data_IF_027645810541
#
_entry.id   IF_027645810541
#
_cell.length_a   1.000
_cell.length_b   1.000
_cell.length_c   1.000
_cell.angle_alpha   90.00
_cell.angle_beta   90.00
_cell.angle_gamma   90.00
#
_symmetry.space_group_name_H-M   'P 1'
#
loop_
_entity.id
_entity.type
_entity.pdbx_description
1 polymer ?
#
# COMPACT_ATOMS: atom_id res chain seq x y z
N UNK A 1 2.31 -10.82 19.73
CA UNK A 1 2.94 -9.50 19.64
C UNK A 1 4.25 -9.08 19.51
N UNK A 2 5.24 -10.07 20.40
CA UNK A 2 6.57 -10.03 20.49
C UNK A 2 7.49 -10.82 19.60
N UNK A 3 6.99 -11.56 19.30
CA UNK A 3 7.28 -12.37 18.22
C UNK A 3 7.34 -11.69 16.27
N UNK A 4 6.16 -11.38 16.08
CA UNK A 4 5.92 -10.43 15.09
C UNK A 4 7.11 -9.39 14.90
N UNK A 5 6.81 -8.49 16.38
CA UNK A 5 7.74 -7.01 16.20
C UNK A 5 8.94 -7.67 15.79
N UNK A 6 9.25 -8.59 16.77
CA UNK A 6 10.49 -9.05 16.62
C UNK A 6 11.29 -9.94 14.67
N UNK A 7 10.46 -10.16 14.39
CA UNK A 7 10.07 -10.78 12.92
C UNK A 7 10.40 -9.29 12.07
N UNK A 8 9.70 -8.39 12.15
CA UNK A 8 9.22 -7.24 11.32
C UNK A 8 10.32 -5.94 11.63
N UNK A 9 11.04 -6.38 12.94
CA UNK A 9 12.26 -5.80 13.52
C UNK A 9 13.96 -6.23 12.96
N UNK A 10 13.97 -7.73 12.70
CA UNK A 10 15.27 -7.94 12.27
C UNK A 10 15.29 -8.10 10.75
N UNK A 11 16.85 -8.92 10.41
CA UNK A 11 17.21 -8.50 8.99
C UNK A 11 17.27 -8.12 7.88
N UNK A 12 16.34 -8.18 7.11
CA UNK A 12 16.72 -7.50 5.34
C UNK A 12 14.53 -6.86 5.61
N UNK A 13 13.98 -7.26 6.06
CA UNK A 13 12.84 -6.66 6.49
C UNK A 13 12.61 -5.41 7.44
N UNK A 14 13.67 -5.30 8.26
CA UNK A 14 13.80 -4.27 9.08
C UNK A 14 13.93 -2.87 8.59
N UNK A 15 15.38 -3.39 7.56
CA UNK A 15 15.64 -2.29 6.62
C UNK A 15 15.08 -1.56 5.32
N UNK A 16 13.83 -2.13 5.38
CA UNK A 16 12.82 -1.91 4.10
C UNK A 16 12.25 -1.13 5.17
N UNK A 17 11.72 -1.56 6.31
CA UNK A 17 10.52 -0.51 7.17
C UNK A 17 10.99 0.42 7.75
N UNK A 18 12.33 0.55 8.40
CA UNK A 18 13.29 1.34 8.81
C UNK A 18 14.56 1.44 8.21
N UNK A 19 14.83 2.27 6.88
CA UNK A 19 16.09 2.11 6.00
C UNK A 19 17.06 3.38 7.15
N UNK A 20 18.51 3.36 7.18
CA UNK A 20 19.07 3.66 7.79
C UNK A 20 19.75 5.16 6.88
N UNK A 21 19.26 6.25 6.85
CA UNK A 21 19.64 7.47 6.39
C UNK A 21 21.29 7.81 6.27
N UNK A 22 21.81 7.12 7.81
CA UNK A 22 23.27 7.72 7.76
C UNK A 22 24.42 6.62 7.42
N UNK A 23 23.63 5.17 6.70
CA UNK A 23 23.95 4.64 6.21
C UNK A 23 24.81 5.24 4.63
N UNK A 24 25.99 5.63 4.34
CA UNK A 24 26.51 6.13 3.05
C UNK A 24 26.69 4.80 1.79
N UNK A 25 27.17 4.01 2.42
CA UNK A 25 27.45 2.31 1.87
C UNK A 25 26.21 1.66 1.21
N UNK A 26 24.91 2.31 1.90
CA UNK A 26 24.01 1.17 1.60
C UNK A 26 23.32 1.66 0.17
N UNK A 27 23.59 0.48 -0.96
CA UNK A 27 22.85 1.41 -2.19
C UNK A 27 21.77 1.84 -2.65
N UNK A 28 20.80 1.09 -1.46
CA UNK A 28 19.48 1.37 -2.14
C UNK A 28 18.61 2.92 -1.74
N UNK A 29 17.91 2.93 -2.85
CA UNK A 29 17.28 4.36 -2.74
C UNK A 29 16.31 4.20 -1.47
N UNK A 30 16.38 5.32 -0.88
CA UNK A 30 15.36 5.51 0.20
C UNK A 30 14.30 6.61 -0.18
N UNK A 31 13.20 6.12 -0.50
CA UNK A 31 11.82 6.81 -1.03
C UNK A 31 10.84 6.89 -0.03
N UNK A 32 9.96 7.86 -0.28
CA UNK A 32 8.51 7.89 0.50
C UNK A 32 7.02 7.67 -0.98
N UNK A 33 5.80 7.74 -0.93
CA UNK A 33 4.86 7.29 -1.78
C UNK A 33 4.56 8.56 -2.63
N UNK A 34 4.99 9.80 -1.83
CA UNK A 34 4.73 11.07 -2.73
C UNK A 34 5.68 11.35 -3.78
N UNK A 35 6.71 11.01 -3.50
CA UNK A 35 8.39 10.89 -4.40
C UNK A 35 8.18 9.99 -5.62
N UNK A 36 7.62 8.73 -4.91
CA UNK A 36 6.99 7.64 -6.09
C UNK A 36 5.70 8.41 -6.73
N UNK A 37 4.91 9.16 -6.66
CA UNK A 37 3.97 9.05 -7.27
C UNK A 37 4.34 10.48 -8.31
N UNK A 38 4.57 11.38 -7.64
CA UNK A 38 5.48 12.33 -8.12
C UNK A 38 6.26 12.38 -9.62
N UNK A 39 6.93 11.82 -9.42
CA UNK A 39 8.24 10.96 -10.66
C UNK A 39 8.11 10.07 -11.45
N UNK A 40 6.19 9.52 -11.25
CA UNK A 40 5.62 8.61 -12.20
C UNK A 40 5.92 7.33 -11.77
N UNK A 41 7.08 6.51 -11.16
CA UNK A 41 7.43 5.72 -10.84
C UNK A 41 6.67 4.50 -10.46
N UNK A 42 7.22 3.50 -10.92
CA UNK A 42 6.89 1.97 -10.70
C UNK A 42 7.10 1.74 -9.43
N UNK A 43 6.82 0.70 -8.75
CA UNK A 43 7.35 0.00 -7.52
C UNK A 43 6.27 -1.55 -7.38
N UNK A 44 7.49 -1.99 -7.48
CA UNK A 44 7.38 -3.73 -7.36
C UNK A 44 7.22 -4.31 -5.96
N UNK A 45 6.47 -4.99 -5.74
CA UNK A 45 6.47 -5.97 -4.27
C UNK A 45 6.39 -7.04 -4.22
N UNK A 46 7.15 -7.58 -4.14
CA UNK A 46 7.56 -9.20 -3.85
C UNK A 46 6.94 -9.55 -2.48
N UNK A 47 6.11 -9.89 -1.74
CA UNK A 47 5.52 -10.65 -0.55
C UNK A 47 6.11 -12.35 -0.26
N UNK A 48 6.77 -12.62 0.12
CA UNK A 48 6.56 -14.40 0.48
C UNK A 48 5.66 -15.13 1.39
N UNK A 49 5.09 -14.76 0.63
CA UNK A 49 3.32 -15.10 2.21
C UNK A 49 3.03 -16.44 2.04
N UNK A 50 3.56 -17.13 1.08
CA UNK A 50 4.05 -18.39 1.48
C UNK A 50 4.97 -18.91 2.54
N UNK A 51 5.75 -18.28 2.70
CA UNK A 51 7.17 -19.12 3.25
C UNK A 51 6.83 -18.11 4.84
N UNK A 52 6.46 -17.14 4.80
CA UNK A 52 5.93 -16.30 6.30
C UNK A 52 4.74 -15.39 5.96
N UNK A 53 3.62 -15.89 6.17
CA UNK A 53 2.01 -15.16 5.72
C UNK A 53 1.72 -14.26 6.90
N UNK A 54 2.66 -14.11 7.84
CA UNK A 54 2.26 -13.07 9.06
C UNK A 54 3.17 -12.06 8.88
N UNK A 55 4.44 -12.21 8.30
CA UNK A 55 5.54 -10.62 8.26
C UNK A 55 4.61 -10.35 6.54
N UNK A 56 4.43 -11.26 5.78
CA UNK A 56 3.45 -10.76 4.30
C UNK A 56 2.65 -9.80 4.65
N UNK A 57 1.54 -10.14 5.26
CA UNK A 57 0.72 -9.47 6.17
C UNK A 57 0.63 -8.27 6.74
N UNK A 58 1.57 -7.75 7.71
CA UNK A 58 1.88 -7.04 7.81
C UNK A 58 2.67 -6.11 7.78
N UNK A 59 3.67 -6.29 6.41
CA UNK A 59 3.93 -5.76 5.47
C UNK A 59 3.43 -4.77 4.67
N UNK A 60 2.42 -5.60 4.34
CA UNK A 60 1.47 -5.68 2.91
C UNK A 60 0.45 -4.62 3.68
N UNK A 61 -0.32 -4.65 4.60
CA UNK A 61 -0.80 -4.13 5.57
C UNK A 61 -0.57 -2.92 5.74
N UNK A 62 0.99 -2.36 6.48
CA UNK A 62 1.90 -1.41 6.51
C UNK A 62 1.78 -0.51 5.62
N UNK A 63 2.28 -1.11 4.17
CA UNK A 63 2.23 -0.64 2.86
C UNK A 63 0.86 0.23 2.30
N UNK A 64 0.11 -0.39 2.90
CA UNK A 64 -1.45 0.24 2.00
C UNK A 64 -1.53 0.71 3.09
N UNK A 65 -1.43 1.41 4.44
CA UNK A 65 -1.89 2.46 5.27
C UNK A 65 -1.21 3.91 4.90
N UNK A 66 0.33 3.17 4.26
CA UNK A 66 0.98 4.58 3.59
C UNK A 66 0.31 5.23 2.75
N UNK A 67 -0.14 4.54 1.95
CA UNK A 67 -0.60 5.05 0.70
C UNK A 67 -2.09 5.52 0.97
N UNK A 68 -3.04 4.99 1.69
CA UNK A 68 -3.69 5.29 2.09
C UNK A 68 -3.89 7.26 2.97
N UNK A 69 -2.85 7.00 3.62
CA UNK A 69 -2.48 8.34 4.55
C UNK A 69 -1.88 9.16 3.15
N UNK A 70 -1.38 8.50 2.21
CA UNK A 70 -0.95 9.45 1.52
C UNK A 70 -1.95 10.22 -0.07
N UNK A 71 -3.18 9.03 -0.16
CA UNK A 71 -4.37 9.49 -0.55
C UNK A 71 -4.96 10.34 -0.17
N UNK A 72 -5.34 10.77 1.28
CA UNK A 72 -5.59 11.46 2.11
C UNK A 72 -5.12 13.02 1.75
N UNK A 73 -3.94 13.04 1.80
CA UNK A 73 -3.45 14.14 1.18
C UNK A 73 -3.61 14.60 0.11
N UNK A 74 -3.07 13.49 -0.56
CA UNK A 74 -3.26 14.07 -2.08
C UNK A 74 -4.92 14.90 -2.31
N UNK A 75 -5.87 14.17 -1.94
CA UNK A 75 -7.33 14.42 -1.88
C UNK A 75 -7.69 16.07 -1.47
N UNK A 76 -6.61 15.95 -0.35
CA UNK A 76 -6.70 17.86 0.40
C UNK A 76 -6.05 18.24 -0.31
N UNK A 77 -4.79 18.57 -0.46
CA UNK A 77 -4.08 19.41 -0.78
C UNK A 77 -3.19 19.61 -2.58
N UNK A 78 -3.48 18.33 -3.37
CA UNK A 78 -3.14 18.17 -4.25
C UNK A 78 -1.57 17.45 -4.16
N UNK A 79 -1.40 17.05 -5.22
CA UNK A 79 0.17 16.37 -5.73
C UNK A 79 0.92 17.48 -5.55
N UNK A 80 1.15 18.36 -5.90
CA UNK A 80 1.92 19.32 -5.95
C UNK A 80 2.27 20.15 -5.13
N UNK A 81 1.24 19.95 -4.24
CA UNK A 81 1.19 20.79 -2.82
C UNK A 81 2.49 20.70 -1.96
N UNK A 82 3.09 22.30 -1.85
CA UNK A 82 4.12 22.55 -1.36
C UNK A 82 5.56 23.07 -2.27
N UNK A 83 5.09 23.02 -3.73
CA UNK A 83 5.95 23.22 -4.38
C UNK A 83 5.55 24.34 -6.13
N UNK A 84 6.41 25.30 -6.10
CA UNK A 84 6.79 26.11 -7.09
C UNK A 84 5.75 25.88 -8.55
N UNK A 85 4.63 26.73 -8.96
CA UNK A 85 3.84 26.21 -10.05
C UNK A 85 2.69 25.12 -9.71
N UNK A 86 2.44 24.89 -8.41
CA UNK A 86 1.97 23.82 -8.37
C UNK A 86 0.32 23.76 -8.61
N UNK A 87 -0.29 22.61 -9.48
CA UNK A 87 -1.46 23.05 -10.48
C UNK A 87 -2.48 21.49 -9.61
N UNK A 88 -2.75 22.38 -8.88
CA UNK A 88 -4.28 21.87 -7.77
C UNK A 88 -5.30 21.56 -8.93
N UNK A 89 -5.52 21.09 -10.17
CA UNK A 89 -6.46 20.48 -10.78
C UNK A 89 -5.63 19.03 -11.49
N UNK A 90 -4.48 18.74 -11.47
CA UNK A 90 -3.87 17.51 -12.34
C UNK A 90 -4.10 16.19 -11.28
N UNK A 91 -4.81 15.99 -11.64
CA UNK A 91 -5.16 14.35 -11.07
C UNK A 91 -4.44 13.40 -11.85
N UNK A 92 -3.26 13.01 -10.82
CA UNK A 92 -2.93 11.60 -11.40
C UNK A 92 -3.28 10.46 -11.43
N UNK A 93 -3.60 9.49 -12.22
CA UNK A 93 -3.87 8.08 -11.72
C UNK A 93 -3.03 7.55 -11.12
N UNK A 94 -3.19 6.53 -10.20
CA UNK A 94 -2.00 5.99 -9.48
C UNK A 94 -2.87 4.10 -9.25
N UNK A 95 -2.25 3.43 -10.38
CA UNK A 95 -2.76 2.34 -10.50
C UNK A 95 -2.31 1.15 -9.24
N UNK A 96 -2.51 0.66 -8.47
CA UNK A 96 -2.64 -0.75 -7.71
C UNK A 96 -3.09 -1.85 -7.81
N UNK A 97 -2.14 -2.39 -8.73
CA UNK A 97 -1.88 -4.26 -8.91
C UNK A 97 -1.78 -4.67 -8.04
N UNK A 98 -2.76 -5.90 -7.20
CA UNK A 98 -2.60 -6.48 -6.12
C UNK A 98 -3.41 -8.05 -6.54
N UNK A 99 -2.02 -8.71 -6.59
CA UNK A 99 -2.23 -10.58 -6.98
C UNK A 99 -2.31 -10.64 -5.45
N UNK A 100 -3.37 -11.61 -5.37
CA UNK A 100 -3.53 -12.76 -3.99
C UNK A 100 -3.80 -12.03 -3.05
N UNK A 101 -5.07 -11.40 -3.53
CA UNK A 101 -5.76 -10.00 -2.80
C UNK A 101 -6.13 -10.51 -1.50
N UNK A 102 -6.95 -11.43 -1.59
CA UNK A 102 -7.50 -12.36 -0.25
C UNK A 102 -6.44 -12.23 1.02
N UNK A 103 -4.93 -12.55 1.25
CA UNK A 103 -3.99 -12.80 1.46
C UNK A 103 -4.29 -11.15 2.24
N UNK A 104 -3.78 -9.65 1.67
CA UNK A 104 -3.57 -8.79 2.02
C UNK A 104 -4.61 -7.86 2.10
N UNK A 105 -6.32 -8.85 1.93
CA UNK A 105 -6.87 -8.30 2.74
C UNK A 105 -7.73 -7.45 4.28
N UNK A 106 -6.43 -6.52 4.78
CA UNK A 106 -6.58 -6.33 5.84
C UNK A 106 -7.60 -5.06 6.20
N UNK A 107 -7.82 -4.07 7.21
CA UNK A 107 -8.57 -3.34 7.69
C UNK A 107 -8.66 -1.95 7.08
N UNK A 108 -7.24 -2.11 6.40
CA UNK A 108 -6.85 -0.79 6.06
C UNK A 108 -6.94 -0.46 4.37
N UNK A 109 -7.10 -2.18 3.82
CA UNK A 109 -7.21 -1.98 2.59
C UNK A 109 -8.78 -1.56 1.59
N UNK A 110 -10.18 -1.82 2.81
CA UNK A 110 -11.63 -1.64 2.23
C UNK A 110 -11.04 0.25 2.14
N UNK A 111 -10.64 0.97 3.20
CA UNK A 111 -10.49 2.22 3.33
C UNK A 111 -9.62 2.89 2.07
N UNK A 112 -8.71 1.91 1.44
CA UNK A 112 -8.70 2.31 0.25
C UNK A 112 -9.17 2.43 -1.16
N UNK A 113 -9.52 1.12 -1.39
CA UNK A 113 -10.61 1.13 -2.26
C UNK A 113 -11.91 2.26 -2.09
N UNK A 114 -12.51 2.54 -1.05
CA UNK A 114 -13.52 3.31 -0.52
C UNK A 114 -12.96 4.80 -0.76
N UNK A 115 -11.81 5.19 -0.57
CA UNK A 115 -11.67 6.46 -0.40
C UNK A 115 -10.43 6.89 -1.41
N UNK A 116 -9.70 5.83 -1.99
CA UNK A 116 -8.79 6.31 -2.86
C UNK A 116 -8.62 7.10 -4.23
N UNK A 117 -9.96 6.43 -4.43
CA UNK A 117 -10.69 6.98 -6.05
C UNK A 117 -10.51 8.53 -5.77
N UNK A 118 -11.25 9.47 -4.53
CA UNK A 118 -10.83 10.72 -4.52
C UNK A 118 -9.66 11.40 -5.13
N UNK A 119 -8.11 10.56 -4.40
CA UNK A 119 -7.06 11.35 -4.98
C UNK A 119 -6.58 10.47 -6.34
N UNK A 120 -7.41 9.79 -6.54
CA UNK A 120 -6.55 9.22 -8.57
C UNK A 120 -6.13 7.89 -8.21
N UNK A 121 -6.41 6.79 -6.95
CA UNK A 121 -6.41 5.30 -6.65
C UNK A 121 -7.18 4.97 -7.56
N UNK A 122 -6.44 3.72 -8.36
CA UNK A 122 -7.42 3.22 -9.25
C UNK A 122 -6.56 1.52 -8.99
N UNK A 123 -7.54 0.89 -7.98
CA UNK A 123 -6.93 -0.67 -7.83
C UNK A 123 -8.00 -1.62 -8.42
N UNK A 124 -6.43 -2.50 -9.03
CA UNK A 124 -7.44 -3.76 -9.43
C UNK A 124 -6.42 -4.78 -8.74
N UNK A 125 -7.85 -5.57 -8.40
CA UNK A 125 -7.59 -6.99 -7.62
C UNK A 125 -7.71 -8.09 -8.27
N UNK A 126 -6.81 -9.08 -8.30
CA UNK A 126 -6.78 -10.48 -8.56
C UNK A 126 -6.98 -11.32 -7.57
N UNK A 127 -8.32 -12.44 -7.77
CA UNK A 127 -8.60 -13.58 -6.75
C UNK A 127 -8.49 -14.43 -7.72
N UNK A 128 -8.60 -15.74 -7.02
CA UNK A 128 -8.96 -16.77 -7.58
C UNK A 128 -10.66 -17.11 -7.57
N UNK A 129 -10.74 -17.18 -6.52
CA UNK A 129 -12.61 -17.26 -6.58
C UNK A 129 -13.13 -15.50 -5.97
N UNK A 130 -14.44 -15.64 -6.19
CA UNK A 130 -14.95 -14.69 -5.14
C UNK A 130 -15.25 -14.94 -3.61
N UNK A 131 -15.24 -16.36 -3.57
CA UNK A 131 -15.79 -17.38 -2.11
C UNK A 131 -14.45 -16.34 -1.62
N UNK A 132 -13.33 -16.50 -1.81
CA UNK A 132 -11.75 -16.19 -0.88
C UNK A 132 -12.03 -14.62 -0.79
N UNK A 133 -12.86 -13.90 -1.18
CA UNK A 133 -13.05 -11.90 -0.97
C UNK A 133 -14.38 -12.43 0.15
N UNK A 134 -15.48 -13.16 0.13
CA UNK A 134 -16.17 -13.44 0.85
C UNK A 134 -16.25 -14.04 2.82
N UNK A 135 -15.44 -14.90 2.55
CA UNK A 135 -14.42 -15.72 3.00
C UNK A 135 -13.79 -15.23 4.65
N UNK A 136 -12.75 -14.34 3.66
CA UNK A 136 -12.15 -13.45 4.30
C UNK A 136 -12.31 -11.75 4.81
N UNK A 137 -13.71 -11.46 4.16
CA UNK A 137 -14.08 -10.33 4.85
C UNK A 137 -15.24 -10.81 6.04
N UNK A 138 -15.80 -12.00 5.87
CA UNK A 138 -16.91 -12.67 6.87
C UNK A 138 -18.47 -11.94 7.01
N UNK A 139 -17.93 -10.82 6.00
CA UNK A 139 -19.24 -10.31 5.90
C UNK A 139 -19.75 -10.05 3.88
N UNK A 140 -20.77 -10.55 3.91
CA UNK A 140 -21.16 -10.42 2.38
C UNK A 140 -21.20 -9.25 2.04
N UNK A 141 -21.68 -8.13 2.77
CA UNK A 141 -22.32 -6.92 2.39
C UNK A 141 -20.87 -5.95 1.94
N UNK A 142 -20.22 -6.39 2.95
CA UNK A 142 -18.42 -5.60 3.02
C UNK A 142 -17.78 -6.49 1.34
N UNK A 143 -18.15 -7.73 1.07
CA UNK A 143 -17.44 -7.86 0.06
C UNK A 143 -17.92 -7.77 -0.80
N UNK A 144 -19.31 -6.77 -0.76
CA UNK A 144 -19.65 -6.40 -1.89
C UNK A 144 -19.35 -4.77 -2.53
N UNK A 145 -18.57 -4.23 -1.65
CA UNK A 145 -17.98 -3.59 -1.90
C UNK A 145 -16.36 -3.02 -2.54
N UNK A 146 -16.08 -4.07 -2.25
CA UNK A 146 -14.65 -4.64 -3.00
C UNK A 146 -15.11 -4.83 -4.27
N UNK A 147 -16.07 -5.43 -4.78
CA UNK A 147 -16.66 -5.86 -6.36
C UNK A 147 -16.80 -4.77 -6.91
N UNK A 148 -16.63 -3.69 -7.11
CA UNK A 148 -17.15 -2.52 -7.85
C UNK A 148 -16.49 -1.51 -8.84
#
# INVERSE_FOLDING_TARGET
>A
LLPLLEKLTSGKIAQLLAPNYSDLDDPRPIFDWMQIIRKRAVVYVGLDALSDAEVSAAVGNSMFSDLVSVAGHIYKFGIDDGLPDANPGAKVPINVHADEFNELMGDEFIPMVNKGGGAGIQVTAYTQTLSDIEARIGNRAKAGQVVG
#
